data_IF_168815890748
#
_entry.id   IF_168815890748
#
_cell.length_a   1.000
_cell.length_b   1.000
_cell.length_c   1.000
_cell.angle_alpha   90.00
_cell.angle_beta   90.00
_cell.angle_gamma   90.00
#
_symmetry.space_group_name_H-M   'P 1'
#
loop_
_entity.id
_entity.type
_entity.pdbx_description
1 polymer ?
#
# COMPACT_ATOMS: atom_id res chain seq x y z
N UNK A 1 30.47 15.15 -3.41
CA UNK A 1 29.21 13.71 -3.00
C UNK A 1 28.23 14.06 -2.50
N UNK A 2 27.74 13.43 -3.78
CA UNK A 2 26.16 13.74 -3.84
C UNK A 2 25.51 12.31 -2.92
N UNK A 3 25.24 12.50 -2.33
CA UNK A 3 24.21 11.17 -1.85
C UNK A 3 22.55 12.29 -2.92
N UNK A 4 22.56 11.43 -3.95
CA UNK A 4 21.66 11.22 -4.50
C UNK A 4 20.90 9.95 -3.69
N UNK A 5 20.06 10.03 -2.94
CA UNK A 5 18.85 9.15 -2.19
C UNK A 5 17.54 9.36 -3.61
N UNK A 6 18.59 9.38 -4.36
CA UNK A 6 17.04 8.89 -5.68
C UNK A 6 15.88 7.84 -4.77
N UNK A 7 14.85 8.62 -4.77
CA UNK A 7 13.93 7.99 -5.08
C UNK A 7 13.49 6.65 -6.03
N UNK A 8 13.95 5.36 -6.09
CA UNK A 8 13.85 4.44 -6.87
C UNK A 8 12.45 4.04 -6.17
N UNK A 9 11.56 4.09 -7.39
CA UNK A 9 10.30 3.04 -7.42
C UNK A 9 10.30 1.47 -6.53
N UNK A 10 9.70 1.41 -5.77
CA UNK A 10 10.32 0.54 -4.65
C UNK A 10 9.45 -0.79 -5.54
N UNK A 11 10.44 -0.99 -6.46
CA UNK A 11 9.81 -2.43 -7.13
C UNK A 11 10.22 -3.51 -5.87
N UNK A 12 8.88 -3.98 -6.05
CA UNK A 12 8.76 -5.94 -5.01
C UNK A 12 10.26 -6.38 -5.53
N UNK A 13 11.17 -6.31 -4.13
CA UNK A 13 12.86 -6.48 -4.08
C UNK A 13 12.49 -7.84 -4.80
N UNK A 14 12.97 -8.14 -5.61
CA UNK A 14 13.54 -9.49 -6.41
C UNK A 14 12.51 -10.48 -6.85
N UNK A 15 11.29 -10.02 -7.23
CA UNK A 15 10.15 -10.79 -7.76
C UNK A 15 10.13 -10.27 -9.59
N UNK A 16 9.97 -11.54 -9.89
CA UNK A 16 10.16 -10.82 -11.89
C UNK A 16 8.59 -10.39 -12.37
N UNK A 17 8.42 -9.43 -13.00
CA UNK A 17 7.10 -8.81 -13.31
C UNK A 17 6.54 -10.41 -13.63
N UNK A 18 4.89 -9.92 -13.24
CA UNK A 18 4.15 -11.20 -13.44
C UNK A 18 3.91 -11.21 -15.15
N UNK A 19 4.07 -12.38 -15.79
CA UNK A 19 3.68 -12.65 -16.78
C UNK A 19 2.46 -11.92 -17.57
N UNK A 20 2.21 -11.60 -18.50
CA UNK A 20 0.93 -10.68 -19.18
C UNK A 20 0.06 -12.31 -19.14
N UNK A 21 -1.22 -11.70 -18.85
CA UNK A 21 -2.56 -13.11 -18.93
C UNK A 21 -2.53 -14.11 -17.46
N UNK A 22 -1.32 -13.81 -16.32
CA UNK A 22 -1.58 -13.80 -15.12
C UNK A 22 -2.86 -13.58 -14.22
N UNK A 23 -3.33 -14.90 -13.52
CA UNK A 23 -4.51 -14.17 -12.94
C UNK A 23 -4.17 -12.92 -11.87
N UNK A 24 -4.66 -11.44 -11.66
CA UNK A 24 -4.48 -11.04 -10.74
C UNK A 24 -3.95 -11.24 -9.22
N UNK A 25 -3.75 -10.71 -8.68
CA UNK A 25 -3.71 -11.17 -7.06
C UNK A 25 -4.85 -10.75 -6.24
N UNK A 26 -5.08 -11.20 -5.12
CA UNK A 26 -6.38 -11.31 -4.59
C UNK A 26 -6.55 -9.99 -3.43
N UNK A 27 -7.75 -9.44 -3.55
CA UNK A 27 -7.86 -8.34 -2.57
C UNK A 27 -8.71 -9.11 -1.27
N UNK A 28 -8.35 -8.24 -0.09
CA UNK A 28 -8.83 -8.96 1.37
C UNK A 28 -9.09 -8.27 1.91
N UNK A 29 -10.44 -7.72 2.06
CA UNK A 29 -10.79 -6.00 3.23
C UNK A 29 -11.37 -7.02 4.28
N UNK A 30 -10.46 -6.16 5.31
CA UNK A 30 -10.55 -6.21 6.62
C UNK A 30 -11.60 -5.23 7.08
N UNK A 31 -12.75 -5.02 7.48
CA UNK A 31 -13.86 -4.19 7.72
C UNK A 31 -14.43 -4.69 9.17
N UNK A 32 -14.84 -3.30 9.86
CA UNK A 32 -15.85 -3.31 10.94
C UNK A 32 -16.33 -2.38 11.23
N UNK A 33 -17.59 -2.12 11.62
CA UNK A 33 -18.59 -0.95 11.50
C UNK A 33 -18.38 -0.46 12.52
N UNK A 34 -16.86 -1.17 14.04
CA UNK A 34 -17.10 -0.46 15.26
C UNK A 34 -16.07 -0.40 15.24
N UNK A 35 -15.74 0.76 16.09
CA UNK A 35 -13.79 1.16 16.51
C UNK A 35 -13.53 0.65 17.40
N UNK A 36 -12.25 0.36 17.53
CA UNK A 36 -11.18 -0.10 18.39
C UNK A 36 -11.60 -1.82 18.60
N UNK A 37 -11.97 -2.20 17.55
CA UNK A 37 -12.49 -3.85 17.52
C UNK A 37 -10.94 -4.29 17.26
N UNK A 38 -10.13 -4.21 17.15
CA UNK A 38 -8.61 -5.20 16.22
C UNK A 38 -8.94 -5.19 15.16
N UNK A 39 -9.27 -3.85 13.99
CA UNK A 39 -9.27 -4.36 12.80
C UNK A 39 -7.70 -3.96 11.91
N UNK A 40 -6.83 -2.86 12.67
CA UNK A 40 -5.74 -2.99 12.34
C UNK A 40 -4.26 -3.90 12.97
N UNK A 41 -4.91 -4.34 14.00
CA UNK A 41 -4.03 -5.73 14.67
C UNK A 41 -4.22 -6.83 13.69
N UNK A 42 -5.69 -7.12 13.14
CA UNK A 42 -5.62 -7.82 12.38
C UNK A 42 -4.74 -7.83 11.32
N UNK A 43 -5.28 -6.70 10.60
CA UNK A 43 -4.81 -6.58 8.95
C UNK A 43 -3.34 -6.69 8.96
N UNK A 44 -2.56 -6.23 10.05
CA UNK A 44 -0.99 -5.56 9.59
C UNK A 44 -0.39 -7.74 10.00
N UNK A 45 -1.04 -8.51 11.24
CA UNK A 45 -0.65 -9.96 11.51
C UNK A 45 -1.02 -10.41 10.11
N UNK A 46 -2.39 -10.05 9.50
CA UNK A 46 -2.46 -11.31 8.15
C UNK A 46 -1.39 -11.19 7.24
N UNK A 47 -1.49 -9.63 6.85
CA UNK A 47 -0.33 -9.36 5.74
C UNK A 47 0.80 -9.74 6.22
N UNK A 48 1.36 -10.20 7.56
CA UNK A 48 3.06 -10.21 7.86
C UNK A 48 3.00 -11.69 7.63
N UNK A 49 1.54 -12.40 7.86
CA UNK A 49 1.70 -13.80 7.88
C UNK A 49 1.54 -14.31 6.24
N UNK A 50 0.27 -13.57 5.29
CA UNK A 50 0.45 -14.14 4.02
C UNK A 50 1.81 -13.36 3.04
N UNK A 51 2.76 -12.58 3.54
CA UNK A 51 4.23 -12.27 3.13
C UNK A 51 5.26 -13.79 2.92
N UNK A 52 5.17 -14.27 4.08
CA UNK A 52 5.41 -15.97 4.38
C UNK A 52 7.19 -15.76 4.48
N UNK A 53 7.22 -14.54 5.13
CA UNK A 53 8.97 -14.64 4.96
C UNK A 53 9.80 -14.14 3.73
N UNK A 54 8.94 -13.65 1.96
CA UNK A 54 9.07 -13.10 1.45
C UNK A 54 8.69 -13.85 0.29
N UNK A 55 8.06 -14.85 0.37
CA UNK A 55 7.88 -15.56 -0.40
C UNK A 55 6.78 -15.76 -1.34
N UNK A 56 5.72 -14.39 -0.97
CA UNK A 56 4.76 -13.80 -1.19
C UNK A 56 4.90 -12.05 -1.45
N UNK A 57 4.64 -11.20 -2.43
CA UNK A 57 4.49 -9.91 -2.60
C UNK A 57 2.84 -9.64 -1.67
N UNK A 58 2.72 -9.03 -0.95
CA UNK A 58 1.94 -8.63 -0.51
C UNK A 58 1.92 -7.48 0.18
N UNK A 59 0.98 -6.57 -0.82
CA UNK A 59 0.80 -4.80 0.13
C UNK A 59 -0.18 -4.43 0.42
N UNK A 60 -0.14 -4.23 2.08
CA UNK A 60 -1.10 -3.22 3.00
C UNK A 60 -1.70 -1.91 2.44
N UNK A 61 -3.01 -2.01 2.36
CA UNK A 61 -3.33 -0.74 1.98
C UNK A 61 -4.31 -0.10 3.26
N UNK A 62 -3.97 1.04 3.91
CA UNK A 62 -4.86 1.73 5.00
C UNK A 62 -5.89 2.44 4.25
N UNK A 63 -6.89 1.85 3.88
CA UNK A 63 -8.16 2.71 4.10
C UNK A 63 -9.23 3.65 4.79
N UNK A 64 -8.27 3.47 6.14
CA UNK A 64 -8.86 4.58 7.55
C UNK A 64 -8.50 5.79 7.08
N UNK A 65 -8.74 6.63 5.83
CA UNK A 65 -8.19 7.73 5.35
C UNK A 65 -7.93 8.73 6.84
N UNK A 66 -8.97 9.15 7.17
CA UNK A 66 -9.06 9.79 8.84
C UNK A 66 -8.10 9.50 9.50
N UNK A 67 -8.17 8.52 10.40
CA UNK A 67 -7.39 7.85 11.40
C UNK A 67 -7.12 6.69 11.14
N UNK A 68 -5.86 6.48 9.96
CA UNK A 68 -5.15 5.40 9.97
C UNK A 68 -3.79 5.15 10.84
N UNK A 69 -3.93 3.58 11.20
CA UNK A 69 -3.36 3.16 12.24
C UNK A 69 -1.83 2.53 11.94
N UNK A 70 -1.74 1.86 10.38
CA UNK A 70 -0.99 1.25 9.64
C UNK A 70 0.62 1.77 10.38
N UNK A 71 1.04 2.81 9.87
CA UNK A 71 2.33 3.13 10.05
C UNK A 71 2.94 3.55 11.48
N UNK A 72 1.72 3.33 12.13
CA UNK A 72 1.94 3.30 13.66
C UNK A 72 2.20 2.23 14.30
N UNK A 73 1.63 1.35 13.94
CA UNK A 73 1.70 0.07 14.54
C UNK A 73 2.49 -0.62 13.73
N UNK A 74 3.00 -0.43 12.46
CA UNK A 74 4.36 -1.70 12.09
C UNK A 74 5.44 -0.47 12.53
N UNK A 75 5.30 0.94 12.94
CA UNK A 75 6.69 1.53 13.50
C UNK A 75 7.45 2.28 11.65
N UNK A 76 6.45 2.52 11.13
CA UNK A 76 6.56 2.99 10.17
C UNK A 76 7.23 4.46 9.96
N UNK A 77 7.80 5.08 9.00
CA UNK A 77 8.37 6.54 9.07
C UNK A 77 8.31 6.79 7.38
N UNK A 78 6.58 7.00 6.99
CA UNK A 78 6.39 6.91 5.94
C UNK A 78 6.72 8.60 4.70
N UNK A 79 7.75 8.22 3.38
CA UNK A 79 7.78 10.03 2.67
C UNK A 79 6.33 10.06 2.59
N UNK A 80 6.07 9.00 2.00
CA UNK A 80 4.62 9.10 1.21
C UNK A 80 3.29 8.71 1.59
N UNK A 81 2.04 8.81 1.31
CA UNK A 81 0.44 8.48 1.55
C UNK A 81 -0.30 8.53 0.10
N UNK A 82 -1.44 7.49 0.45
CA UNK A 82 -2.33 7.43 -0.43
C UNK A 82 -2.56 9.02 -0.96
N UNK A 83 -2.58 9.80 -0.26
CA UNK A 83 -2.83 11.35 -0.71
C UNK A 83 -2.17 11.75 -1.68
N UNK A 84 -0.82 11.52 -2.05
CA UNK A 84 -0.04 12.08 -2.78
C UNK A 84 0.22 11.43 -4.21
N UNK A 85 -1.19 10.44 -4.25
CA UNK A 85 -1.38 10.20 -6.09
C UNK A 85 -2.58 11.33 -5.80
N UNK A 86 -2.97 11.93 -5.41
CA UNK A 86 -4.30 13.06 -5.53
C UNK A 86 -3.52 13.86 -6.73
N UNK A 87 -2.53 14.41 -6.19
CA UNK A 87 -1.41 15.59 -8.08
C UNK A 87 -1.82 14.87 -9.12
N UNK A 88 -1.48 13.34 -9.57
CA UNK A 88 -1.45 12.67 -10.17
C UNK A 88 -2.83 12.35 -11.46
N UNK A 89 -4.21 12.44 -10.38
CA UNK A 89 -4.94 12.09 -11.21
C UNK A 89 -5.42 10.92 -12.08
N UNK A 90 -5.66 11.09 -13.02
CA UNK A 90 -5.90 10.19 -13.82
C UNK A 90 -4.21 9.15 -14.75
N UNK A 91 -3.11 10.26 -14.32
CA UNK A 91 -1.94 9.71 -14.77
C UNK A 91 -1.44 8.67 -13.58
N UNK A 92 -2.15 8.37 -12.72
CA UNK A 92 -1.98 6.96 -11.63
C UNK A 92 -2.08 5.94 -12.58
N UNK A 93 -0.18 5.04 -12.86
CA UNK A 93 0.33 4.10 -13.06
C UNK A 93 0.81 3.55 -12.36
N UNK A 94 1.21 2.25 -12.17
CA UNK A 94 2.03 1.24 -11.13
C UNK A 94 3.40 2.32 -10.85
N UNK A 95 3.95 3.02 -11.71
CA UNK A 95 5.67 3.14 -11.32
C UNK A 95 4.99 4.44 -10.40
N UNK A 96 3.90 5.53 -10.91
CA UNK A 96 3.94 6.20 -10.06
C UNK A 96 3.74 5.63 -8.60
N UNK A 97 2.75 4.98 -8.38
CA UNK A 97 2.26 4.25 -6.92
C UNK A 97 3.71 3.19 -5.97
N UNK A 98 4.15 3.17 -7.15
CA UNK A 98 5.36 2.64 -6.75
C UNK A 98 5.99 3.61 -5.79
N UNK A 99 6.23 4.55 -6.38
CA UNK A 99 6.78 5.77 -5.38
C UNK A 99 6.46 5.99 -3.80
N UNK A 100 5.15 5.73 -3.95
CA UNK A 100 4.54 6.16 -2.64
C UNK A 100 4.64 4.85 -1.95
N UNK A 101 4.93 3.46 -1.98
CA UNK A 101 4.38 2.44 -1.52
C UNK A 101 5.95 2.83 -0.01
N UNK A 102 5.63 2.39 0.74
CA UNK A 102 6.78 2.20 2.13
C UNK A 102 7.26 0.44 2.43
N UNK A 103 8.24 0.15 2.47
CA UNK A 103 8.53 -1.25 2.27
C UNK A 103 8.86 -1.68 4.14
N UNK A 104 8.35 -2.57 4.13
CA UNK A 104 8.28 -3.18 6.44
C UNK A 104 9.11 -4.23 5.96
N UNK A 105 8.76 -5.20 5.58
CA UNK A 105 9.23 -6.92 5.54
C UNK A 105 9.57 -7.39 4.62
N UNK A 106 10.27 -8.13 4.49
CA UNK A 106 10.45 -9.25 3.15
C UNK A 106 9.24 -9.26 2.69
N UNK A 107 8.80 -9.27 1.77
CA UNK A 107 7.43 -10.01 1.18
C UNK A 107 6.27 -8.91 1.79
N UNK A 108 6.76 -8.25 2.06
CA UNK A 108 6.02 -7.16 2.94
C UNK A 108 5.97 -5.41 2.62
N UNK A 109 5.12 -5.11 1.91
CA UNK A 109 4.70 -3.34 1.61
C UNK A 109 3.27 -2.74 1.78
N UNK A 110 3.65 -1.69 2.51
CA UNK A 110 2.64 -0.57 2.50
C UNK A 110 2.13 0.64 1.74
N UNK A 111 1.00 0.73 1.60
CA UNK A 111 0.59 2.27 1.30
C UNK A 111 -0.57 2.94 2.13
N UNK A 112 0.04 4.22 2.68
CA UNK A 112 -0.12 4.34 4.01
C UNK A 112 -1.18 5.29 3.67
N UNK A 113 -2.67 5.73 4.95
CA UNK A 113 -3.03 6.61 5.08
C UNK A 113 -2.77 8.10 5.24
N UNK A 114 -2.90 9.01 4.98
CA UNK A 114 -2.40 10.25 5.11
C UNK A 114 -2.82 10.78 6.58
N UNK A 115 -1.35 11.33 7.08
CA UNK A 115 -0.86 11.78 8.20
C UNK A 115 -1.46 13.41 8.90
N UNK A 116 -2.04 13.83 7.85
CA UNK A 116 -2.54 15.56 7.82
C UNK A 116 -4.03 15.10 7.95
N UNK A 117 -4.43 16.00 8.75
CA UNK A 117 -6.33 16.08 9.05
C UNK A 117 -6.37 16.94 7.39
N UNK A 118 -7.61 16.38 6.78
CA UNK A 118 -8.46 16.56 5.82
C UNK A 118 -7.43 16.10 4.54
N UNK A 119 -6.59 15.41 4.69
CA UNK A 119 -6.01 14.56 3.17
C UNK A 119 -6.90 13.72 2.99
N UNK A 120 -7.77 13.07 3.58
CA UNK A 120 -8.82 11.99 3.49
C UNK A 120 -10.48 12.64 2.37
N UNK A 121 -10.27 13.59 2.32
CA UNK A 121 -11.30 14.54 1.53
C UNK A 121 -11.13 14.62 0.48
N UNK A 122 -9.77 15.16 -0.25
CA UNK A 122 -8.90 14.78 -1.44
C UNK A 122 -9.00 14.03 -2.32
N UNK A 123 -9.15 12.78 -1.68
CA UNK A 123 -9.39 11.15 -2.96
C UNK A 123 -10.31 10.37 -2.80
N UNK A 124 -10.89 10.61 -4.37
CA UNK A 124 -12.00 9.86 -5.07
C UNK A 124 -11.81 8.74 -4.67
N UNK A 125 -13.51 8.11 -4.10
CA UNK A 125 -13.24 6.41 -3.99
C UNK A 125 -13.08 5.77 -5.31
N UNK A 126 -13.31 6.54 -6.73
CA UNK A 126 -12.77 5.66 -7.76
C UNK A 126 -10.82 5.61 -7.93
N UNK A 127 -10.74 7.14 -7.44
CA UNK A 127 -8.95 6.60 -7.43
C UNK A 127 -8.61 5.65 -6.76
N UNK A 128 -9.17 5.57 -5.16
CA UNK A 128 -8.91 4.09 -4.58
C UNK A 128 -9.16 2.71 -5.10
N UNK A 129 -10.18 2.39 -5.93
CA UNK A 129 -10.67 1.26 -6.58
C UNK A 129 -9.49 1.24 -8.23
N UNK A 130 -9.30 2.38 -8.40
CA UNK A 130 -7.90 2.37 -9.91
C UNK A 130 -6.60 1.84 -9.09
N UNK A 131 -5.99 2.28 -8.12
CA UNK A 131 -4.77 2.02 -7.11
C UNK A 131 -5.18 0.66 -6.93
N UNK A 132 -6.11 0.17 -6.03
CA UNK A 132 -6.14 -1.29 -5.86
C UNK A 132 -6.10 -2.16 -7.02
N UNK A 133 -6.36 -2.01 -7.99
CA UNK A 133 -6.42 -2.66 -9.33
C UNK A 133 -4.72 -2.84 -9.75
N UNK A 134 -4.32 -1.42 -10.27
CA UNK A 134 -3.10 -1.31 -10.13
C UNK A 134 -2.35 -2.50 -9.16
N UNK A 135 -2.23 -2.67 -7.43
CA UNK A 135 -1.55 -2.72 -6.63
C UNK A 135 -2.01 -4.78 -7.21
N UNK A 136 -3.37 -4.85 -7.35
CA UNK A 136 -3.72 -6.03 -7.85
C UNK A 136 -2.89 -6.78 -8.72
N UNK A 137 -2.30 -6.30 -9.63
CA UNK A 137 -1.11 -6.66 -10.94
C UNK A 137 -0.50 -6.98 -10.98
N UNK A 138 0.28 -6.53 -9.42
CA UNK A 138 1.62 -6.60 -9.33
C UNK A 138 1.87 -7.74 -7.68
N UNK A 139 0.67 -7.45 -6.62
CA UNK A 139 1.12 -8.46 -5.44
C UNK A 139 0.19 -9.17 -5.53
N UNK A 140 0.63 -10.47 -4.69
CA UNK A 140 0.02 -11.61 -4.61
C UNK A 140 -1.00 -11.20 -3.42
N UNK A 141 -1.34 -10.59 -2.81
CA UNK A 141 -2.20 -10.03 -1.80
C UNK A 141 -2.23 -8.28 -1.42
N UNK A 142 -3.22 -8.18 -1.90
CA UNK A 142 -3.65 -6.84 -1.10
C UNK A 142 -4.64 -6.59 -0.30
#
# INVERSE_FOLDING_TARGET
>A
MGAAGLNEPVTPAGAPPRPEGSPGGRIVTVFSAKGGCGKTTLATNMAAALADRGRREVCLVDLDLAFGDVAIALQLFPAHTIADAVPLGENVDFTAIGSLLTPHSPGLTTLVAPVEPGGSEAIPASMVGHILELLRGQFDYV
#
